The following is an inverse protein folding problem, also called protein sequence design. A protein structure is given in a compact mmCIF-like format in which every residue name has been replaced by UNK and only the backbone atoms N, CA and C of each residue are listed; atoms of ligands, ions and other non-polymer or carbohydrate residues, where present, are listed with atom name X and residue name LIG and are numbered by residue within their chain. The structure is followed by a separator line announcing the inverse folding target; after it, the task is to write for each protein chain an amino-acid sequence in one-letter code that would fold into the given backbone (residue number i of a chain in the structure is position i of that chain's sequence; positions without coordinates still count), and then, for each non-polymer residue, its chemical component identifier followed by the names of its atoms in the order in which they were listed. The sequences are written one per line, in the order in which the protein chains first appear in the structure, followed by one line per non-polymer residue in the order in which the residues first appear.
data_IF_397168983805
#
_entry.id   IF_397168983805
#
_cell.length_a   1.000
_cell.length_b   1.000
_cell.length_c   1.000
_cell.angle_alpha   90.00
_cell.angle_beta   90.00
_cell.angle_gamma   90.00
#
_symmetry.space_group_name_H-M   'P 1'
#
loop_
_entity.id
_entity.type
_entity.pdbx_description
1 polymer ?
#
# COMPACT_ATOMS: atom_id res chain seq x y z
N UNK A 1 -3.01 13.97 8.49
CA UNK A 1 -3.79 13.44 9.38
C UNK A 1 -3.91 11.77 8.48
N UNK A 2 -4.05 10.73 9.40
CA UNK A 2 -3.94 9.77 8.50
C UNK A 2 -5.70 9.75 8.36
N UNK A 3 -5.73 8.95 7.43
CA UNK A 3 -7.44 8.78 6.20
C UNK A 3 -7.60 7.47 7.26
N UNK A 4 -9.05 7.16 7.42
CA UNK A 4 -9.43 5.75 7.95
C UNK A 4 -9.98 5.01 6.85
N UNK A 5 -9.84 4.18 6.96
CA UNK A 5 -10.52 3.33 5.42
C UNK A 5 -11.55 3.15 5.52
N UNK A 6 -12.07 3.49 3.89
CA UNK A 6 -13.50 3.51 3.34
C UNK A 6 -14.26 2.41 3.71
N UNK A 7 -13.27 1.13 3.57
CA UNK A 7 -14.11 -0.22 4.26
C UNK A 7 -12.81 -1.62 4.52
N UNK A 8 -13.34 -2.33 5.63
CA UNK A 8 -13.02 -3.33 5.67
C UNK A 8 -13.57 -5.15 5.36
N UNK A 9 -12.81 -5.86 4.98
CA UNK A 9 -13.66 -7.15 4.66
C UNK A 9 -12.69 -8.47 5.75
N UNK A 10 -13.34 -8.65 6.32
CA UNK A 10 -12.80 -10.10 6.69
C UNK A 10 -13.17 -9.62 8.51
N UNK A 11 -12.37 -10.89 9.17
CA UNK A 11 -12.25 -10.43 10.95
C UNK A 11 -10.32 -10.52 11.05
N UNK A 12 -10.43 -10.68 12.56
CA UNK A 12 -9.43 -11.20 13.09
C UNK A 12 -9.58 -12.53 13.08
N UNK A 13 -8.57 -13.50 12.59
CA UNK A 13 -7.99 -14.82 12.51
C UNK A 13 -8.69 -15.36 11.68
N UNK A 14 -9.40 -14.34 10.07
CA UNK A 14 -9.43 -14.63 8.92
C UNK A 14 -8.00 -15.19 8.12
N UNK A 15 -7.81 -15.93 6.94
CA UNK A 15 -6.68 -16.02 6.38
C UNK A 15 -6.60 -14.98 5.50
N UNK A 16 -7.34 -14.43 4.79
CA UNK A 16 -7.48 -13.04 4.68
C UNK A 16 -8.28 -12.10 4.61
N UNK A 17 -8.12 -10.81 4.84
CA UNK A 17 -8.53 -9.33 4.95
C UNK A 17 -8.30 -8.41 4.06
N UNK A 18 -8.98 -7.67 3.49
CA UNK A 18 -8.92 -6.49 2.58
C UNK A 18 -9.32 -5.23 3.30
N UNK A 19 -8.49 -4.53 3.19
CA UNK A 19 -9.00 -2.94 3.51
C UNK A 19 -8.64 -2.04 2.07
N UNK A 20 -9.52 -1.38 2.05
CA UNK A 20 -10.52 -0.45 0.71
C UNK A 20 -9.66 0.97 1.11
N UNK A 21 -8.47 1.57 0.40
CA UNK A 21 -8.38 2.89 0.84
C UNK A 21 -8.51 3.88 -0.32
N UNK A 22 -9.57 3.45 -1.18
CA UNK A 22 -9.53 3.85 -2.95
C UNK A 22 -8.24 4.18 -3.72
N UNK A 23 -7.30 4.63 -3.27
CA UNK A 23 -6.59 5.16 -4.20
C UNK A 23 -5.45 3.41 -4.16
N UNK A 24 -5.47 3.16 -2.96
CA UNK A 24 -4.44 1.59 -2.29
C UNK A 24 -5.61 0.76 -1.99
N UNK A 25 -5.44 -0.23 -2.34
CA UNK A 25 -6.06 -1.40 -2.12
C UNK A 25 -4.95 -2.56 -0.79
N UNK A 26 -5.39 -2.84 0.06
CA UNK A 26 -4.14 -3.70 0.75
C UNK A 26 -4.86 -5.14 1.22
N UNK A 27 -4.26 -6.12 0.70
CA UNK A 27 -4.30 -7.26 1.12
C UNK A 27 -3.47 -8.27 2.08
N UNK A 28 -4.07 -8.69 3.13
CA UNK A 28 -3.62 -8.92 4.17
C UNK A 28 -3.49 -10.16 4.50
N UNK A 29 -2.95 -11.37 4.35
CA UNK A 29 -2.97 -12.64 4.00
C UNK A 29 -2.34 -13.70 4.78
N UNK A 30 -2.48 -14.73 5.58
CA UNK A 30 -2.02 -15.69 5.91
C UNK A 30 -0.65 -16.34 5.44
N UNK A 31 0.26 -16.86 5.52
CA UNK A 31 1.05 -17.73 4.45
C UNK A 31 0.68 -18.63 3.93
N UNK A 32 0.01 -18.83 4.30
CA UNK A 32 -0.99 -20.05 3.48
C UNK A 32 -1.82 -19.65 2.28
N UNK A 33 -2.26 -18.64 3.31
CA UNK A 33 -3.53 -18.08 1.94
C UNK A 33 -2.43 -17.40 0.89
N UNK A 34 -1.91 -16.45 1.25
CA UNK A 34 -0.97 -16.02 0.31
C UNK A 34 0.12 -17.14 -0.87
N UNK A 35 0.28 -18.14 -0.39
CA UNK A 35 0.45 -19.39 -1.25
C UNK A 35 -0.34 -19.54 -2.14
N UNK A 36 -1.54 -19.97 -2.11
CA UNK A 36 -2.62 -20.41 -2.58
C UNK A 36 -3.21 -19.76 -3.53
N UNK A 37 -3.38 -18.03 -2.88
CA UNK A 37 -3.98 -17.16 -3.99
C UNK A 37 -3.23 -16.88 -5.44
N UNK A 38 -1.60 -16.38 -4.86
CA UNK A 38 -0.50 -16.36 -5.73
C UNK A 38 -1.25 -14.88 -6.59
N UNK A 39 -1.13 -14.05 -5.70
CA UNK A 39 -1.48 -12.71 -6.17
C UNK A 39 -0.23 -12.23 -6.84
N UNK A 40 0.81 -12.42 -6.76
CA UNK A 40 2.49 -11.95 -6.85
C UNK A 40 2.63 -12.09 -8.28
N UNK A 41 2.04 -13.40 -8.94
CA UNK A 41 1.72 -13.76 -10.51
C UNK A 41 0.68 -12.71 -11.11
N UNK A 42 -0.38 -12.55 -10.44
CA UNK A 42 -1.36 -11.79 -11.26
C UNK A 42 -0.67 -9.94 -11.25
N UNK A 43 0.19 -9.75 -10.61
CA UNK A 43 0.27 -8.12 -10.56
C UNK A 43 2.18 -8.19 -10.53
N UNK A 44 2.94 -9.10 -10.93
CA UNK A 44 4.17 -9.50 -11.17
C UNK A 44 4.54 -8.65 -12.07
N UNK A 45 4.13 -8.26 -12.96
CA UNK A 45 4.42 -7.00 -14.02
C UNK A 45 3.96 -5.56 -13.38
N UNK A 46 3.27 -5.44 -12.58
CA UNK A 46 3.17 -3.89 -11.96
C UNK A 46 4.35 -3.43 -11.58
N UNK A 47 4.59 -1.88 -11.99
CA UNK A 47 6.25 -0.98 -11.60
C UNK A 47 5.74 -0.97 -10.18
N UNK A 48 7.21 -1.72 -9.16
CA UNK A 48 7.29 -1.75 -7.68
C UNK A 48 7.12 -0.07 -7.61
N UNK A 49 6.61 0.52 -6.64
CA UNK A 49 6.64 1.77 -5.81
C UNK A 49 7.15 1.50 -4.81
N UNK A 50 8.91 2.34 -4.68
CA UNK A 50 9.74 2.38 -3.15
C UNK A 50 8.99 3.30 -2.68
N UNK A 51 7.80 3.47 -2.01
CA UNK A 51 7.14 4.09 -0.84
C UNK A 51 8.01 4.86 0.04
N UNK A 52 9.58 4.24 0.18
CA UNK A 52 10.13 5.44 1.47
C UNK A 52 11.46 6.25 0.16
N UNK A 53 11.72 5.68 -0.85
CA UNK A 53 12.16 6.60 -1.81
C UNK A 53 11.57 8.01 -1.82
N UNK A 54 10.21 7.79 -2.02
CA UNK A 54 8.96 9.05 -2.72
C UNK A 54 8.59 10.06 -1.31
N UNK A 55 8.79 9.37 -0.25
CA UNK A 55 8.05 9.81 0.71
C UNK A 55 9.13 10.76 1.56
N UNK A 56 10.63 10.59 0.96
CA UNK A 56 11.34 11.21 1.53
C UNK A 56 11.52 12.88 0.63
N UNK A 57 10.53 12.66 -0.48
CA UNK A 57 10.97 13.90 -1.52
C UNK A 57 10.11 15.45 -1.17
N UNK A 58 9.33 15.25 0.08
CA UNK A 58 8.27 16.37 0.54
C UNK A 58 9.00 17.80 0.99
N UNK A 59 10.34 18.15 1.23
CA UNK A 59 11.13 19.14 1.11
C UNK A 59 12.35 19.45 0.35
N UNK A 60 12.53 20.21 -0.83
CA UNK A 60 13.66 20.80 -0.55
C UNK A 60 13.38 21.60 -2.15
N UNK A 61 12.55 22.04 -2.35
CA UNK A 61 12.04 23.51 -3.73
C UNK A 61 11.43 24.19 -3.33
N UNK A 62 12.10 25.05 -2.23
CA UNK A 62 11.63 26.88 -1.89
C UNK A 62 12.88 27.05 -1.00
N UNK A 63 13.66 27.74 -1.47
CA UNK A 63 14.09 29.01 -1.73
C UNK A 63 15.58 29.51 -3.00
N UNK A 64 15.30 29.49 -4.23
CA UNK A 64 15.76 30.42 -4.70
C UNK A 64 15.70 32.15 -4.19
N UNK A 65 16.83 32.64 -4.04
CA UNK A 65 16.95 34.30 -4.19
C UNK A 65 16.61 34.86 -2.37
N UNK A 66 17.64 35.17 -1.85
CA UNK A 66 17.40 36.25 -1.48
C UNK A 66 19.33 36.52 -1.36
N UNK A 67 19.40 38.04 -2.05
CA UNK A 67 20.71 38.55 -2.76
C UNK A 67 21.91 38.58 -1.19
#
# INVERSE_FOLDING_TARGET
SGHAPLSTSGMEGDSWILVDLIDVIVHLFSTQARLYYDFENLWGDARRVDWQAEAGQTNTSATDSES
#
